data_IF_130108043182
#
_entry.id   IF_130108043182
#
_cell.length_a   1.000
_cell.length_b   1.000
_cell.length_c   1.000
_cell.angle_alpha   90.00
_cell.angle_beta   90.00
_cell.angle_gamma   90.00
#
_symmetry.space_group_name_H-M   'P 1'
#
loop_
_entity.id
_entity.type
_entity.pdbx_description
1 polymer ?
#
# COMPACT_ATOMS: atom_id res chain seq x y z
N UNK A 1 -19.90 -27.69 -28.22
CA UNK A 1 -18.79 -27.23 -26.73
C UNK A 1 -17.37 -27.42 -27.09
N UNK A 2 -16.57 -26.38 -27.16
CA UNK A 2 -15.26 -26.65 -27.66
C UNK A 2 -14.64 -27.48 -26.39
N UNK A 3 -14.03 -28.47 -26.30
CA UNK A 3 -13.09 -29.24 -25.60
C UNK A 3 -11.89 -28.15 -25.39
N UNK A 4 -11.59 -27.72 -24.39
CA UNK A 4 -10.67 -26.89 -23.97
C UNK A 4 -9.32 -27.41 -23.55
N UNK A 5 -8.80 -27.63 -23.96
CA UNK A 5 -7.07 -28.76 -23.89
C UNK A 5 -6.55 -27.31 -23.19
N UNK A 6 -5.15 -28.42 -22.32
CA UNK A 6 -3.91 -28.09 -21.77
C UNK A 6 -3.57 -27.21 -22.67
N UNK A 7 -3.33 -27.17 -23.94
CA UNK A 7 -2.56 -26.20 -24.57
C UNK A 7 -3.08 -24.56 -24.26
N UNK A 8 -4.39 -24.88 -24.61
CA UNK A 8 -5.49 -23.33 -24.60
C UNK A 8 -4.85 -22.70 -23.09
N UNK A 9 -5.12 -23.65 -22.32
CA UNK A 9 -4.94 -23.33 -20.56
C UNK A 9 -3.57 -22.73 -20.13
N UNK A 10 -2.28 -23.07 -21.03
CA UNK A 10 -0.62 -22.93 -20.79
C UNK A 10 -0.97 -21.32 -21.94
N UNK A 11 -0.90 -21.38 -22.71
CA UNK A 11 -0.99 -20.14 -23.80
C UNK A 11 -2.19 -18.78 -23.06
N UNK A 12 -2.96 -19.40 -22.56
CA UNK A 12 -4.04 -18.53 -21.59
C UNK A 12 -3.07 -18.05 -20.10
N UNK A 13 -2.44 -18.70 -19.93
CA UNK A 13 -1.82 -18.29 -18.58
C UNK A 13 -0.65 -17.57 -18.80
N UNK A 14 0.17 -17.74 -20.01
CA UNK A 14 1.25 -17.26 -20.19
C UNK A 14 2.38 -17.19 -19.24
N UNK A 15 2.98 -17.95 -18.54
CA UNK A 15 3.52 -18.05 -17.07
C UNK A 15 3.68 -17.52 -15.85
N UNK A 16 1.92 -16.94 -15.97
CA UNK A 16 1.49 -16.60 -14.48
C UNK A 16 2.15 -14.97 -13.75
N UNK A 17 1.46 -14.46 -13.00
CA UNK A 17 2.14 -13.65 -12.44
C UNK A 17 2.69 -14.30 -11.46
N UNK A 18 3.93 -13.87 -10.72
CA UNK A 18 4.83 -14.22 -9.53
C UNK A 18 4.69 -13.25 -8.42
N UNK A 19 3.99 -13.70 -7.35
CA UNK A 19 3.75 -13.08 -6.12
C UNK A 19 5.14 -12.19 -5.27
N UNK A 20 6.30 -13.26 -5.85
CA UNK A 20 7.44 -12.48 -5.38
C UNK A 20 8.18 -11.70 -6.00
N UNK A 21 7.07 -10.90 -7.24
CA UNK A 21 8.02 -9.79 -8.05
C UNK A 21 6.90 -8.65 -7.59
N UNK A 22 7.54 -8.31 -6.63
CA UNK A 22 6.64 -6.77 -6.22
C UNK A 22 7.96 -5.56 -5.65
N UNK A 23 6.85 -4.29 -5.36
CA UNK A 23 7.59 -3.26 -5.10
C UNK A 23 6.93 -1.98 -4.26
N UNK A 24 7.20 -1.95 -2.97
CA UNK A 24 6.82 -1.32 -2.55
C UNK A 24 7.77 0.54 -2.47
N UNK A 25 6.59 1.43 -2.83
CA UNK A 25 7.57 2.66 -2.25
C UNK A 25 7.00 3.64 -1.62
N UNK A 26 7.03 4.23 -0.24
CA UNK A 26 6.44 4.99 0.70
C UNK A 26 7.11 6.22 0.80
N UNK A 27 6.25 7.23 0.09
CA UNK A 27 6.84 8.66 0.13
C UNK A 27 6.89 8.97 1.80
N UNK A 28 7.72 9.18 2.49
CA UNK A 28 7.86 9.82 3.59
C UNK A 28 7.49 11.38 3.44
N UNK A 29 7.14 11.67 4.45
CA UNK A 29 6.43 13.17 4.76
C UNK A 29 7.44 14.23 4.67
N UNK A 30 8.09 15.13 4.12
CA UNK A 30 8.77 16.00 4.17
C UNK A 30 8.92 16.98 5.84
N UNK A 31 7.81 16.45 6.78
CA UNK A 31 8.53 16.84 8.07
C UNK A 31 9.21 16.24 9.10
N UNK A 32 9.80 14.90 8.36
CA UNK A 32 10.47 14.36 8.97
C UNK A 32 12.12 14.44 8.80
N UNK A 33 12.12 15.62 8.15
CA UNK A 33 13.42 16.58 7.72
C UNK A 33 14.40 15.93 6.75
N UNK A 34 15.48 16.01 6.64
CA UNK A 34 16.19 15.71 5.44
C UNK A 34 16.40 14.40 5.58
N UNK A 35 16.26 13.55 6.63
CA UNK A 35 16.45 12.32 6.91
C UNK A 35 15.50 11.66 6.43
N UNK A 36 14.17 12.62 6.15
CA UNK A 36 13.24 11.83 5.30
C UNK A 36 12.93 11.35 4.07
N UNK A 37 14.56 11.59 3.47
CA UNK A 37 14.86 10.92 1.92
C UNK A 37 14.29 11.79 0.85
N UNK A 38 13.96 13.00 0.72
CA UNK A 38 14.37 13.83 -0.76
C UNK A 38 15.35 13.65 -1.69
N UNK A 39 15.23 12.04 -1.83
CA UNK A 39 16.64 11.80 -2.63
C UNK A 39 16.24 10.74 -3.53
N UNK A 40 16.65 10.23 -4.56
CA UNK A 40 16.80 9.11 -5.29
C UNK A 40 18.52 8.48 -5.41
N UNK A 41 17.51 7.17 -4.62
CA UNK A 41 18.91 6.59 -3.80
C UNK A 41 18.61 5.71 -3.17
N UNK A 42 19.63 4.43 -2.98
CA UNK A 42 18.91 3.28 -1.96
C UNK A 42 19.33 3.56 -0.65
N UNK A 43 20.15 4.71 -0.23
CA UNK A 43 20.54 5.33 0.94
C UNK A 43 19.19 6.08 1.49
N UNK A 44 17.83 6.45 1.06
CA UNK A 44 16.91 7.57 1.39
C UNK A 44 16.16 6.49 2.14
N UNK A 45 14.78 7.23 2.78
CA UNK A 45 14.03 6.14 3.25
C UNK A 45 12.97 5.60 2.86
N UNK A 46 12.80 5.77 1.20
CA UNK A 46 12.40 5.54 0.32
C UNK A 46 12.46 4.21 -0.34
N UNK A 47 13.89 4.42 -0.49
CA UNK A 47 14.84 3.42 -1.05
C UNK A 47 15.11 2.04 -0.35
N UNK A 48 15.04 2.22 1.19
CA UNK A 48 15.23 1.58 2.05
C UNK A 48 13.83 0.82 2.59
N UNK A 49 12.85 1.41 2.39
CA UNK A 49 11.29 0.70 2.44
C UNK A 49 11.12 0.03 1.63
N UNK A 50 11.48 0.26 0.19
CA UNK A 50 11.30 -0.50 -0.57
C UNK A 50 12.23 -1.82 -0.89
N UNK A 51 13.39 -1.76 -0.49
CA UNK A 51 14.47 -3.22 -0.30
C UNK A 51 13.96 -3.89 1.36
N UNK A 52 13.41 -3.23 2.10
CA UNK A 52 13.29 -3.78 3.25
C UNK A 52 11.95 -4.52 3.48
N UNK A 53 11.28 -4.35 2.42
CA UNK A 53 9.59 -4.62 2.70
C UNK A 53 9.76 -6.34 2.23
N UNK A 54 9.62 -7.24 3.33
CA UNK A 54 9.38 -8.35 3.11
C UNK A 54 8.31 -9.11 2.42
N UNK A 55 6.84 -8.26 2.78
CA UNK A 55 5.64 -9.20 2.64
C UNK A 55 4.51 -7.53 2.29
N UNK A 56 4.24 -7.40 1.07
CA UNK A 56 2.70 -6.78 1.43
C UNK A 56 1.58 -6.98 0.46
N UNK A 57 0.80 -6.90 0.65
CA UNK A 57 -0.45 -7.21 0.12
C UNK A 57 -0.91 -6.39 -0.91
N UNK A 58 -1.53 -7.00 -2.09
CA UNK A 58 -2.46 -5.81 -2.74
C UNK A 58 -3.44 -5.62 -2.11
N UNK A 59 -3.94 -4.07 -2.03
CA UNK A 59 -4.61 -3.18 -1.36
C UNK A 59 -6.52 -3.99 -1.85
N UNK A 60 -7.30 -3.97 -1.36
CA UNK A 60 -8.45 -4.34 -0.92
C UNK A 60 -9.46 -3.42 -1.02
N UNK A 61 -10.60 -3.42 -2.10
CA UNK A 61 -11.98 -2.23 -1.56
C UNK A 61 -13.09 -3.16 -1.56
N UNK A 62 -14.28 -2.94 -0.47
CA UNK A 62 -15.63 -3.48 -0.35
C UNK A 62 -16.45 -2.34 -0.69
N UNK A 63 -17.25 -3.22 -1.42
CA UNK A 63 -18.81 -2.20 -1.80
C UNK A 63 -19.83 -2.79 -1.24
N UNK A 64 -20.87 -2.26 -0.38
CA UNK A 64 -21.44 -1.95 0.91
C UNK A 64 -22.54 -2.76 -0.15
N UNK A 65 -23.79 -2.90 0.71
CA UNK A 65 -25.09 -3.66 0.12
C UNK A 65 -25.55 -2.69 0.18
N UNK A 66 -27.01 -2.72 -0.04
CA UNK A 66 -28.31 -1.73 0.19
C UNK A 66 -29.13 -2.86 -0.42
N UNK A 67 -29.72 -3.46 0.67
CA UNK A 67 -31.11 -3.90 0.55
C UNK A 67 -32.72 -3.27 0.42
N UNK A 68 -33.49 -3.15 -0.42
CA UNK A 68 -34.60 -2.35 -0.66
C UNK A 68 -35.62 -3.79 -0.22
N UNK A 69 -36.65 -3.48 0.61
CA UNK A 69 -37.62 -5.09 0.48
C UNK A 69 -38.87 -4.79 -0.36
N UNK A 70 -39.55 -5.26 -1.19
CA UNK A 70 -40.40 -5.59 -2.66
C UNK A 70 -41.06 -6.61 -2.44
N UNK A 71 -42.35 -6.73 -2.00
CA UNK A 71 -43.08 -7.84 -1.99
C UNK A 71 -42.90 -8.80 -1.39
N UNK A 72 -41.97 -9.42 -0.70
CA UNK A 72 -41.52 -10.50 0.37
C UNK A 72 -39.96 -10.82 -0.65
N UNK A 73 -39.21 -10.04 -1.27
CA UNK A 73 -38.10 -10.25 -2.47
C UNK A 73 -37.08 -8.48 -1.33
N UNK A 74 -35.75 -8.83 -1.64
CA UNK A 74 -34.85 -8.10 -1.21
C UNK A 74 -34.56 -7.79 -2.77
N UNK A 75 -34.45 -6.17 -3.49
CA UNK A 75 -33.75 -5.54 -4.77
C UNK A 75 -32.27 -5.50 -3.89
N UNK A 76 -31.56 -5.42 -4.52
CA UNK A 76 -30.08 -5.49 -4.08
C UNK A 76 -29.53 -4.67 -5.32
N UNK A 77 -28.88 -3.51 -4.15
CA UNK A 77 -28.19 -2.29 -5.04
C UNK A 77 -27.02 -2.04 -4.01
N UNK A 78 -25.85 -1.88 -5.46
CA UNK A 78 -24.36 -1.32 -4.60
C UNK A 78 -24.57 -0.17 -4.40
N UNK A 79 -24.01 -0.52 -2.64
CA UNK A 79 -23.79 0.68 -2.02
C UNK A 79 -22.65 1.16 -1.61
N UNK A 80 -21.92 2.24 -0.64
CA UNK A 80 -20.56 2.80 -0.81
C UNK A 80 -19.38 1.74 -0.95
N UNK A 81 -18.34 2.43 -1.27
CA UNK A 81 -17.54 1.65 -1.19
C UNK A 81 -16.21 2.01 0.04
N UNK A 82 -15.71 1.06 0.76
CA UNK A 82 -14.94 1.07 1.51
C UNK A 82 -13.39 0.43 1.11
N UNK A 83 -12.84 1.20 1.76
CA UNK A 83 -11.34 0.65 1.81
C UNK A 83 -10.70 -0.30 3.27
N UNK A 84 -9.97 -1.23 3.44
CA UNK A 84 -9.11 -1.64 4.49
C UNK A 84 -8.59 -0.96 4.56
N UNK A 85 -8.03 -1.12 5.88
CA UNK A 85 -6.15 -0.95 5.84
C UNK A 85 -5.29 -1.62 5.40
N UNK A 86 -4.42 -1.07 5.09
CA UNK A 86 -3.21 -2.07 4.37
C UNK A 86 -2.52 -2.25 5.06
N UNK A 87 -1.92 -2.99 4.89
CA UNK A 87 -0.76 -4.28 5.66
C UNK A 87 0.56 -4.27 5.58
N UNK A 88 2.02 -3.92 5.53
CA UNK A 88 3.27 -4.21 4.73
C UNK A 88 4.26 -4.95 6.19
N UNK A 89 4.98 -5.72 5.80
CA UNK A 89 6.03 -6.48 6.77
C UNK A 89 7.23 -5.80 6.18
N UNK A 90 8.39 -5.20 7.15
CA UNK A 90 9.71 -5.13 6.99
C UNK A 90 10.49 -5.56 7.82
N UNK A 91 11.42 -5.85 7.26
CA UNK A 91 12.96 -6.55 7.90
C UNK A 91 13.61 -5.18 8.75
N UNK A 92 13.88 -5.06 9.95
CA UNK A 92 14.43 -4.35 10.64
C UNK A 92 16.16 -4.40 10.79
N UNK A 93 16.46 -3.42 10.67
CA UNK A 93 17.69 -3.24 10.34
C UNK A 93 18.52 -2.78 11.66
N UNK A 94 20.21 -3.30 11.66
CA UNK A 94 20.46 -2.94 12.88
C UNK A 94 20.51 -0.97 12.93
N UNK A 95 20.47 -0.55 12.47
CA UNK A 95 20.07 1.33 12.47
C UNK A 95 18.99 1.89 12.99
N UNK A 96 17.76 0.64 12.65
CA UNK A 96 16.29 1.18 13.30
C UNK A 96 15.95 2.16 12.65
N UNK A 97 16.31 2.71 11.14
CA UNK A 97 16.22 3.96 10.69
C UNK A 97 14.93 3.50 9.78
N UNK A 98 14.50 2.70 9.45
CA UNK A 98 13.23 2.76 9.30
C UNK A 98 11.96 2.70 10.02
N UNK A 99 12.06 2.06 11.25
CA UNK A 99 11.32 1.79 12.43
C UNK A 99 10.89 2.57 12.93
N UNK A 100 12.46 3.62 13.09
CA UNK A 100 12.18 5.33 13.89
C UNK A 100 11.39 5.87 12.78
N UNK A 101 11.92 6.00 11.47
CA UNK A 101 11.11 7.15 10.81
C UNK A 101 9.26 6.95 10.93
N UNK A 102 8.55 5.86 11.19
CA UNK A 102 7.37 5.16 11.56
C UNK A 102 7.25 5.68 12.49
N UNK A 103 7.45 5.28 13.08
CA UNK A 103 7.73 6.10 15.11
C UNK A 103 7.68 7.66 15.12
N UNK A 104 8.16 8.10 14.08
CA UNK A 104 8.47 9.27 14.54
C UNK A 104 7.68 10.25 13.75
N UNK A 105 6.56 9.36 12.66
CA UNK A 105 5.85 9.82 11.52
C UNK A 105 4.63 9.82 12.25
N UNK A 106 4.23 8.63 13.11
CA UNK A 106 3.21 8.59 14.06
C UNK A 106 3.54 10.13 15.20
N UNK A 107 4.06 9.60 15.72
CA UNK A 107 4.50 10.93 16.96
C UNK A 107 4.29 12.15 16.07
N UNK A 108 4.50 12.33 15.00
CA UNK A 108 4.74 14.02 14.22
C UNK A 108 2.78 14.11 14.30
N UNK A 109 1.85 13.29 14.09
CA UNK A 109 0.45 13.24 13.95
C UNK A 109 0.16 13.42 14.98
N UNK A 110 0.26 12.86 16.43
CA UNK A 110 0.01 13.14 17.66
C UNK A 110 1.12 12.79 18.57
N UNK A 111 1.58 13.99 19.30
CA UNK A 111 2.77 13.87 20.22
C UNK A 111 2.24 13.02 21.49
N UNK A 112 2.98 12.01 21.74
CA UNK A 112 2.93 11.27 23.07
C UNK A 112 2.74 11.91 24.16
N UNK A 113 3.39 12.80 24.24
CA UNK A 113 3.80 13.49 26.14
C UNK A 113 2.44 14.44 25.42
N UNK A 114 2.11 15.21 25.60
CA UNK A 114 0.97 16.15 24.86
C UNK A 114 -0.30 16.17 24.96
N UNK A 115 -0.38 14.64 23.55
CA UNK A 115 -1.37 14.42 22.97
C UNK A 115 -1.91 15.61 22.43
N UNK A 116 -1.33 16.35 21.47
CA UNK A 116 -1.42 17.34 20.67
C UNK A 116 -0.66 17.26 19.38
N UNK A 117 -1.84 17.10 18.42
CA UNK A 117 -1.76 17.24 16.78
C UNK A 117 -0.90 18.18 16.71
N UNK A 118 0.90 18.03 16.02
CA UNK A 118 1.76 19.55 15.49
C UNK A 118 1.28 19.52 13.65
N UNK A 119 0.62 19.07 13.11
CA UNK A 119 0.08 18.69 11.72
C UNK A 119 -0.94 19.79 11.34
N UNK A 120 -0.67 20.62 10.26
CA UNK A 120 -1.47 20.87 9.79
C UNK A 120 -2.26 19.75 9.43
N UNK A 121 -3.75 19.24 8.76
CA UNK A 121 -4.73 18.67 7.87
C UNK A 121 -4.42 19.51 6.78
N UNK A 122 -3.49 20.11 6.29
CA UNK A 122 -3.78 21.15 4.96
C UNK A 122 -3.82 19.83 3.73
N UNK A 123 -3.85 20.45 2.60
CA UNK A 123 -4.11 19.68 1.75
C UNK A 123 -3.03 18.51 1.34
N UNK A 124 -3.53 17.46 1.12
CA UNK A 124 -2.81 15.99 0.61
C UNK A 124 -1.75 16.52 -0.28
N UNK A 125 0.06 16.01 0.38
CA UNK A 125 1.10 16.37 -0.75
C UNK A 125 1.52 17.40 -0.45
N UNK A 126 0.51 18.40 0.36
CA UNK A 126 1.49 19.92 0.78
C UNK A 126 2.31 20.08 1.68
N UNK A 127 3.41 20.99 1.49
CA UNK A 127 4.43 21.39 2.60
C UNK A 127 3.74 21.19 3.81
N UNK A 128 4.49 20.03 4.93
CA UNK A 128 3.62 20.38 6.29
C UNK A 128 2.35 18.67 6.08
N UNK A 129 2.44 18.92 5.17
CA UNK A 129 1.34 17.46 5.06
C UNK A 129 1.45 16.20 5.78
N UNK A 130 0.42 15.64 6.81
CA UNK A 130 0.69 14.58 7.35
C UNK A 130 0.33 13.60 6.74
N UNK A 131 -0.22 13.47 5.34
CA UNK A 131 -0.90 12.32 4.63
C UNK A 131 0.17 12.62 3.68
N UNK A 132 0.83 11.16 2.79
CA UNK A 132 1.37 10.73 1.73
C UNK A 132 0.90 9.87 0.49
N UNK A 133 1.34 9.85 -0.37
CA UNK A 133 0.79 8.92 -0.98
C UNK A 133 1.85 7.36 -1.26
N UNK A 134 1.09 6.37 -1.36
CA UNK A 134 2.22 4.85 -1.36
C UNK A 134 1.88 4.53 -2.41
N UNK A 135 2.88 3.68 -3.11
CA UNK A 135 2.63 2.55 -4.15
C UNK A 135 2.83 1.05 -4.16
N UNK A 136 2.00 0.53 -4.74
CA UNK A 136 2.25 -0.77 -4.60
C UNK A 136 2.32 -1.49 -5.79
N UNK A 137 3.36 -2.16 -6.45
CA UNK A 137 4.06 -2.43 -7.72
C UNK A 137 3.78 -3.78 -7.85
N UNK A 138 3.06 -4.50 -8.79
CA UNK A 138 3.73 -5.67 -9.32
C UNK A 138 3.69 -5.77 -10.75
N UNK A 139 5.16 -6.54 -10.69
CA UNK A 139 6.25 -6.54 -11.91
C UNK A 139 6.00 -7.74 -12.75
N UNK A 140 6.71 -7.65 -13.86
CA UNK A 140 6.38 -8.85 -15.02
C UNK A 140 8.11 -9.54 -14.35
N UNK A 141 8.14 -11.03 -14.70
CA UNK A 141 9.08 -11.50 -14.61
C UNK A 141 10.29 -11.60 -15.86
N UNK A 142 9.97 -10.78 -17.15
CA UNK A 142 10.47 -10.46 -18.40
C UNK A 142 11.59 -9.85 -18.23
N UNK A 143 11.23 -8.91 -17.41
CA UNK A 143 11.69 -7.53 -17.49
C UNK A 143 11.43 -6.67 -16.01
N UNK A 144 12.42 -6.62 -15.26
CA UNK A 144 12.71 -6.23 -13.73
C UNK A 144 12.17 -4.70 -13.79
N UNK A 145 11.75 -3.73 -15.19
CA UNK A 145 11.40 -2.87 -15.32
C UNK A 145 9.95 -2.30 -15.52
N UNK A 146 9.26 -3.60 -16.09
CA UNK A 146 8.24 -3.40 -16.32
C UNK A 146 7.10 -3.73 -15.44
N UNK A 147 6.36 -2.81 -14.84
CA UNK A 147 5.44 -2.84 -14.01
C UNK A 147 3.81 -3.36 -14.83
N UNK A 148 3.18 -4.65 -14.25
CA UNK A 148 2.07 -5.18 -15.11
C UNK A 148 1.17 -4.36 -14.48
N UNK A 149 0.98 -4.04 -13.03
CA UNK A 149 -0.19 -3.07 -12.33
C UNK A 149 0.44 -2.47 -11.32
N UNK A 150 -0.36 -1.02 -11.15
CA UNK A 150 0.10 -0.41 -9.97
C UNK A 150 -1.03 -0.09 -9.24
N UNK A 151 -0.93 0.12 -8.27
CA UNK A 151 -2.06 0.53 -6.70
C UNK A 151 -1.55 1.90 -5.89
N UNK A 152 -1.90 2.92 -6.27
CA UNK A 152 -1.53 3.92 -5.30
C UNK A 152 -2.76 4.44 -4.43
N UNK A 153 -2.06 4.16 -3.17
CA UNK A 153 -2.93 4.59 -1.63
C UNK A 153 -2.31 6.08 -1.68
N UNK A 154 -3.67 6.40 -2.08
CA UNK A 154 -3.59 8.35 -1.77
C UNK A 154 -3.76 8.91 -0.58
N UNK A 155 -3.76 9.48 0.03
CA UNK A 155 -3.29 10.42 1.60
C UNK A 155 -3.19 9.26 2.78
N UNK A 156 -2.51 8.83 2.36
CA UNK A 156 -2.03 7.23 2.92
C UNK A 156 -1.11 7.92 4.71
N UNK A 157 -1.49 7.59 5.67
CA UNK A 157 -0.77 7.64 7.02
C UNK A 157 -0.46 6.12 8.05
N UNK A 158 0.64 5.88 8.57
CA UNK A 158 0.20 4.97 9.43
C UNK A 158 -0.38 5.00 10.49
N UNK A 159 -1.45 4.00 10.89
CA UNK A 159 -2.12 3.90 12.31
C UNK A 159 -1.37 3.32 13.38
N UNK A 160 -0.37 2.20 13.02
CA UNK A 160 0.18 0.97 13.75
C UNK A 160 1.63 0.57 13.39
N UNK A 161 2.55 0.98 14.35
CA UNK A 161 3.80 -0.10 13.93
C UNK A 161 3.43 -1.19 14.76
N UNK A 162 3.89 -2.65 14.43
CA UNK A 162 3.65 -3.62 14.97
C UNK A 162 4.84 -3.66 16.09
N UNK A 163 4.72 -4.28 17.69
CA UNK A 163 5.74 -4.95 18.16
C UNK A 163 6.63 -5.59 17.56
N UNK A 164 7.76 -6.04 18.22
CA UNK A 164 8.74 -6.72 17.60
C UNK A 164 8.89 -7.73 19.03
N UNK A 165 8.95 -9.03 19.01
CA UNK A 165 8.85 -9.92 19.87
C UNK A 165 10.86 -10.50 20.13
N UNK A 166 10.88 -10.47 21.49
CA UNK A 166 12.01 -10.19 21.64
C UNK A 166 12.76 -11.44 22.59
N UNK A 167 13.23 -12.39 22.15
CA UNK A 167 13.62 -13.21 22.71
C UNK A 167 14.97 -14.31 22.72
N UNK A 168 15.37 -15.04 23.60
CA UNK A 168 16.91 -14.98 23.72
C UNK A 168 17.19 -16.49 22.80
N UNK A 169 16.34 -17.36 22.74
CA UNK A 169 16.16 -18.86 21.90
C UNK A 169 15.73 -18.20 20.43
N UNK A 170 15.58 -17.06 20.26
CA UNK A 170 15.52 -16.94 18.66
C UNK A 170 16.86 -16.79 18.17
N UNK A 171 17.80 -17.77 17.87
CA UNK A 171 18.92 -17.70 16.77
C UNK A 171 18.38 -17.53 15.66
N UNK A 172 19.08 -16.63 14.67
CA UNK A 172 19.13 -16.88 13.29
C UNK A 172 18.24 -16.74 12.84
N UNK A 173 17.51 -15.48 13.35
CA UNK A 173 16.37 -14.86 12.58
C UNK A 173 16.38 -13.35 12.56
N UNK A 174 15.98 -12.69 11.91
CA UNK A 174 16.41 -11.20 11.78
C UNK A 174 14.53 -10.94 11.87
N UNK A 175 14.60 -10.12 12.73
CA UNK A 175 13.70 -8.80 13.57
C UNK A 175 12.69 -8.80 11.97
N UNK A 176 11.38 -8.71 12.37
CA UNK A 176 10.49 -8.21 11.35
C UNK A 176 9.82 -6.97 12.29
N UNK A 177 9.04 -6.44 11.49
CA UNK A 177 7.89 -5.21 11.93
C UNK A 177 6.82 -5.41 11.09
N UNK A 178 5.48 -5.09 11.36
CA UNK A 178 4.18 -4.76 10.84
C UNK A 178 3.59 -3.06 10.53
N UNK A 179 3.87 -2.89 9.64
CA UNK A 179 3.16 -0.97 9.75
C UNK A 179 1.83 -1.40 9.03
N UNK A 180 0.92 -0.85 9.58
CA UNK A 180 -0.24 -0.98 9.26
C UNK A 180 -0.95 0.82 8.65
N UNK A 181 -1.37 0.99 7.12
CA UNK A 181 -1.48 1.79 7.21
C UNK A 181 -3.06 2.41 6.76
N UNK A 182 -3.65 3.55 7.01
CA UNK A 182 -5.00 4.25 6.63
C UNK A 182 -5.12 4.79 4.96
N UNK A 183 -5.81 5.48 4.24
CA UNK A 183 -5.45 6.06 3.30
C UNK A 183 -6.87 6.24 2.70
N UNK A 184 -7.16 7.09 1.66
CA UNK A 184 -8.57 8.02 1.62
C UNK A 184 -8.98 7.31 0.57
N UNK A 185 -8.55 6.91 -0.35
CA UNK A 185 -9.10 5.90 -1.62
C UNK A 185 -7.72 5.49 -2.16
N UNK A 186 -7.83 4.59 -3.15
CA UNK A 186 -7.55 3.93 -4.71
C UNK A 186 -7.09 4.12 -5.50
N UNK A 187 -5.84 4.50 -6.11
CA UNK A 187 -6.07 4.87 -7.87
C UNK A 187 -5.14 3.70 -8.38
N UNK A 188 -6.01 3.10 -9.11
CA UNK A 188 -5.12 1.72 -10.17
C UNK A 188 -4.53 2.04 -11.62
N UNK A 189 -3.31 2.42 -11.57
CA UNK A 189 -2.84 2.65 -12.80
C UNK A 189 -2.74 1.21 -13.30
N UNK A 190 -3.05 0.76 -14.57
CA UNK A 190 -2.44 -0.02 -15.52
C UNK A 190 -2.71 0.53 -16.82
N UNK A 191 -1.16 0.02 -17.26
CA UNK A 191 -0.89 0.57 -18.64
C UNK A 191 -1.63 0.50 -19.66
N UNK A 192 -3.14 -0.63 -19.68
CA UNK A 192 -3.59 -1.17 -20.68
C UNK A 192 -5.38 -1.08 -20.83
N UNK A 193 -5.67 -0.43 -19.29
CA UNK A 193 -7.14 -0.27 -18.92
C UNK A 193 -7.85 1.37 -19.03
N UNK A 194 -7.53 1.35 -20.42
CA UNK A 194 -8.68 2.48 -21.19
C UNK A 194 -9.72 1.67 -20.73
N UNK A 195 -10.35 2.63 -19.24
CA UNK A 195 -11.96 2.82 -19.51
C UNK A 195 -12.34 3.75 -20.23
N UNK A 196 -12.91 2.66 -21.75
CA UNK A 196 -13.32 3.58 -22.54
C UNK A 196 -14.30 4.92 -21.99
N UNK A 197 -13.61 5.83 -22.37
CA UNK A 197 -14.37 7.01 -21.95
C UNK A 197 -15.41 7.06 -22.79
N UNK A 198 -16.78 6.26 -22.51
CA UNK A 198 -18.33 6.69 -22.89
C UNK A 198 -18.38 7.84 -22.50
N UNK A 199 -18.71 8.63 -23.21
CA UNK A 199 -19.21 9.96 -23.15
C UNK A 199 -20.61 9.93 -22.48
N UNK A 200 -20.63 10.62 -21.11
CA UNK A 200 -21.47 10.75 -20.65
C UNK A 200 -22.40 11.64 -20.45
N UNK A 201 -22.16 12.37 -21.76
CA UNK A 201 -23.00 13.42 -22.17
C UNK A 201 -24.08 13.52 -22.94
N UNK A 202 -25.32 13.21 -22.79
CA UNK A 202 -26.53 13.40 -23.09
C UNK A 202 -27.37 13.41 -21.52
#
# INVERSE_FOLDING_TARGET
MATRKIEDFKNTLRGGVRPNLFNVQINFPTILGQNGGQGSGSNTLEGLSSFLCRSAALPASTQGLIEVPFRGRFLKIPGDRTFDAWTATFYNTADFNLRQAFELWINAANKTDENIGTLDFGAIGGTGSYFTDLVVQQKAKDTTTDVLREYKLVGAWPTNVGAINLAYDSNDQIEEFDVEFQYQYMDVGSKDFAVGSGDLTS
#
